data_IF_660610076683
#
_entry.id   IF_660610076683
#
_cell.length_a   1.000
_cell.length_b   1.000
_cell.length_c   1.000
_cell.angle_alpha   90.00
_cell.angle_beta   90.00
_cell.angle_gamma   90.00
#
_symmetry.space_group_name_H-M   'P 1'
#
loop_
_entity.id
_entity.type
_entity.pdbx_description
1 polymer ?
#
# COMPACT_ATOMS: atom_id res chain seq x y z
N UNK A 1 -7.70 35.30 -12.61
CA UNK A 1 -7.50 34.31 -11.90
C UNK A 1 -7.54 33.08 -12.49
N UNK A 2 -6.50 32.61 -12.91
CA UNK A 2 -6.81 31.12 -13.76
C UNK A 2 -5.43 30.04 -12.44
N UNK A 3 -5.67 29.45 -11.43
CA UNK A 3 -4.39 29.04 -11.15
C UNK A 3 -4.54 27.72 -11.78
N UNK A 4 -2.97 27.34 -12.28
CA UNK A 4 -2.88 26.42 -13.19
C UNK A 4 -2.60 25.09 -11.96
N UNK A 5 -4.08 24.03 -12.46
CA UNK A 5 -4.13 22.82 -12.02
C UNK A 5 -2.56 21.96 -12.65
N UNK A 6 -0.96 22.36 -12.26
CA UNK A 6 -0.14 22.00 -12.56
C UNK A 6 -0.56 20.39 -11.54
N UNK A 7 -0.32 19.63 -11.95
CA UNK A 7 -0.77 17.87 -11.96
C UNK A 7 1.00 18.19 -10.89
N UNK A 8 0.63 17.89 -9.18
CA UNK A 8 1.90 17.20 -8.58
C UNK A 8 3.08 16.38 -9.88
N UNK A 9 4.59 17.12 -9.76
CA UNK A 9 5.61 16.64 -10.40
C UNK A 9 5.36 14.60 -10.46
N UNK A 10 6.12 13.82 -11.33
CA UNK A 10 5.60 12.76 -11.40
C UNK A 10 6.41 11.63 -10.10
N UNK A 11 6.88 12.61 -9.38
CA UNK A 11 8.21 11.98 -8.46
C UNK A 11 7.39 11.91 -7.07
N UNK A 12 6.78 13.60 -6.95
CA UNK A 12 5.56 13.52 -5.77
C UNK A 12 4.68 12.59 -5.57
N UNK A 13 4.42 11.91 -6.43
CA UNK A 13 3.09 10.80 -6.66
C UNK A 13 3.97 9.65 -6.00
N UNK A 14 5.32 8.99 -6.78
CA UNK A 14 5.59 8.27 -6.09
C UNK A 14 6.37 8.16 -4.52
N UNK A 15 6.92 9.29 -4.21
CA UNK A 15 6.92 9.49 -3.01
C UNK A 15 5.52 9.70 -2.18
N UNK A 16 4.85 10.14 -2.31
CA UNK A 16 3.57 9.75 -1.67
C UNK A 16 3.32 8.58 -1.33
N UNK A 17 3.18 7.42 -2.27
CA UNK A 17 3.24 6.41 -2.37
C UNK A 17 4.28 5.24 -1.30
N UNK A 18 5.51 5.76 -1.62
CA UNK A 18 6.24 5.41 -1.37
C UNK A 18 6.36 5.54 0.60
N UNK A 19 5.85 6.44 1.30
CA UNK A 19 5.60 7.30 2.46
C UNK A 19 4.19 5.95 2.82
N UNK A 20 2.98 5.69 2.34
CA UNK A 20 1.98 5.02 2.40
C UNK A 20 2.33 3.51 2.95
N UNK A 21 3.39 2.82 1.92
CA UNK A 21 4.04 2.04 2.44
C UNK A 21 4.70 1.68 3.65
N UNK A 22 5.35 2.69 3.21
CA UNK A 22 6.22 2.45 4.22
C UNK A 22 5.29 2.63 6.29
N UNK A 23 4.47 3.27 5.93
CA UNK A 23 3.66 3.92 6.73
C UNK A 23 2.76 2.80 7.46
N UNK A 24 2.48 1.77 6.74
CA UNK A 24 1.38 0.59 6.75
C UNK A 24 2.59 -0.38 7.67
N UNK A 25 3.83 -0.30 7.10
CA UNK A 25 4.41 -1.66 7.57
C UNK A 25 5.26 -0.99 8.68
N UNK A 26 5.22 0.13 8.98
CA UNK A 26 6.28 0.29 10.21
C UNK A 26 4.94 0.54 11.12
N UNK A 27 3.44 0.43 10.79
CA UNK A 27 2.50 0.73 11.95
C UNK A 27 2.60 -0.81 12.55
N UNK A 28 2.32 -1.84 11.64
CA UNK A 28 2.15 -3.57 11.76
C UNK A 28 3.67 -3.68 12.56
N UNK A 29 5.13 -3.41 11.63
CA UNK A 29 5.90 -3.28 13.01
C UNK A 29 5.88 -3.33 14.64
N UNK A 30 5.19 -2.06 14.77
CA UNK A 30 5.35 -1.48 16.35
C UNK A 30 3.99 -2.00 16.59
N UNK A 31 2.96 -3.02 16.09
CA UNK A 31 1.39 -3.37 16.45
C UNK A 31 1.31 -4.74 15.73
N UNK A 32 2.65 -5.67 16.63
CA UNK A 32 2.35 -6.94 16.34
C UNK A 32 0.90 -8.06 15.99
N UNK A 33 0.11 -7.72 17.08
CA UNK A 33 -0.90 -8.08 17.62
C UNK A 33 -1.73 -7.78 16.42
N UNK A 34 -2.29 -6.29 16.12
CA UNK A 34 -2.58 -5.66 14.88
C UNK A 34 -2.09 -6.46 13.61
N UNK A 35 -1.44 -6.80 13.32
CA UNK A 35 -0.83 -7.62 12.00
C UNK A 35 -1.78 -9.30 12.16
N UNK A 36 -1.56 -10.11 13.16
CA UNK A 36 -2.55 -10.82 13.03
C UNK A 36 -4.04 -10.66 12.50
N UNK A 37 -4.48 -9.50 13.17
CA UNK A 37 -5.63 -9.30 12.49
C UNK A 37 -5.82 -8.50 11.25
N UNK A 38 -5.18 -8.10 10.71
CA UNK A 38 -4.91 -7.74 9.50
C UNK A 38 -4.68 -8.89 8.07
N UNK A 39 -4.25 -9.97 8.88
CA UNK A 39 -3.83 -10.94 8.07
C UNK A 39 -4.52 -11.57 8.01
N UNK A 40 -5.41 -11.76 9.02
CA UNK A 40 -6.94 -12.82 9.05
C UNK A 40 -6.09 -13.61 9.95
N UNK A 41 -5.37 -14.15 10.28
CA UNK A 41 -4.84 -14.64 11.57
C UNK A 41 -6.06 -15.14 12.15
N UNK A 42 -6.29 -13.89 13.66
CA UNK A 42 -6.50 -13.60 14.56
C UNK A 42 -8.71 -13.49 14.25
N UNK A 43 -9.18 -14.06 12.62
CA UNK A 43 -10.63 -13.33 12.59
C UNK A 43 -11.01 -14.98 12.32
N UNK A 44 -10.57 -15.71 12.05
CA UNK A 44 -10.71 -17.35 11.63
C UNK A 44 -11.92 -17.67 12.34
N UNK A 45 -12.23 -17.61 13.96
CA UNK A 45 -13.10 -17.97 14.74
C UNK A 45 -14.18 -16.66 15.00
N UNK A 46 -13.80 -15.77 14.34
CA UNK A 46 -15.20 -14.49 14.59
C UNK A 46 -15.72 -14.24 13.07
N UNK A 47 -17.20 -13.30 13.67
CA UNK A 47 -17.66 -13.27 13.04
C UNK A 47 -17.35 -11.95 11.07
N UNK A 48 -18.23 -12.89 10.31
CA UNK A 48 -17.14 -12.95 9.17
C UNK A 48 -17.10 -11.10 8.70
N UNK A 49 -17.92 -10.32 9.34
CA UNK A 49 -17.91 -8.69 9.38
C UNK A 49 -16.81 -8.02 9.87
N UNK A 50 -16.03 -9.09 10.81
CA UNK A 50 -14.43 -7.99 10.74
C UNK A 50 -13.67 -8.53 9.82
N UNK A 51 -13.72 -9.75 9.30
CA UNK A 51 -12.64 -10.29 7.70
C UNK A 51 -13.40 -9.19 6.92
N UNK A 52 -14.51 -8.79 6.86
CA UNK A 52 -14.71 -7.55 5.74
C UNK A 52 -14.48 -6.18 5.95
N UNK A 53 -14.46 -5.84 7.41
CA UNK A 53 -13.94 -4.62 7.68
C UNK A 53 -12.32 -4.52 7.11
N UNK A 54 -10.93 -5.64 7.64
CA UNK A 54 -10.42 -5.67 7.04
C UNK A 54 -9.85 -5.68 5.71
N UNK A 55 -10.76 -6.08 4.79
CA UNK A 55 -11.01 -6.29 3.47
C UNK A 55 -10.68 -4.71 2.52
N UNK A 56 -11.87 -3.99 3.43
CA UNK A 56 -12.13 -2.71 3.40
C UNK A 56 -11.00 -1.49 3.93
N UNK A 57 -10.14 -1.96 4.73
CA UNK A 57 -9.25 -1.25 5.35
C UNK A 57 -8.00 -1.23 3.96
N UNK A 58 -7.84 -2.45 3.47
CA UNK A 58 -6.99 -2.70 2.04
C UNK A 58 -7.43 -2.05 0.90
N UNK A 59 -8.68 -2.00 0.93
CA UNK A 59 -9.50 -1.47 -0.51
C UNK A 59 -9.28 0.17 0.02
N UNK A 60 -9.00 0.68 0.82
CA UNK A 60 -8.54 2.33 0.92
C UNK A 60 -7.35 2.39 1.00
N UNK A 61 -6.55 1.38 1.41
CA UNK A 61 -5.27 1.87 1.03
C UNK A 61 -4.85 1.65 0.02
N UNK A 62 -4.96 1.12 -1.12
CA UNK A 62 -4.93 0.56 -2.62
C UNK A 62 -5.93 1.93 -3.30
N UNK A 63 -7.10 2.29 -2.93
CA UNK A 63 -7.30 3.69 -3.22
C UNK A 63 -6.78 5.07 -3.35
N UNK A 64 -6.16 4.68 -2.30
CA UNK A 64 -5.07 6.22 -2.08
C UNK A 64 -3.73 5.67 -2.69
N UNK A 65 -3.50 4.80 -2.78
CA UNK A 65 -2.03 4.40 -3.86
C UNK A 65 -2.65 4.82 -5.23
N UNK A 66 -3.36 4.16 -5.79
CA UNK A 66 -4.03 4.86 -7.05
C UNK A 66 -4.28 6.16 -7.26
N UNK A 67 -4.46 7.13 -6.19
CA UNK A 67 -4.50 8.74 -6.25
C UNK A 67 -3.38 9.12 -5.71
N UNK A 68 -2.69 9.01 -5.37
CA UNK A 68 -1.00 9.02 -5.65
C UNK A 68 -0.28 9.07 -7.01
N UNK A 69 -0.61 7.83 -7.67
CA UNK A 69 -0.36 7.60 -8.78
C UNK A 69 -0.25 8.09 -10.16
N UNK A 70 -1.50 8.45 -9.60
CA UNK A 70 -2.56 8.60 -11.06
C UNK A 70 -2.29 9.90 -12.03
N UNK A 71 -1.67 11.45 -11.32
CA UNK A 71 -0.83 12.36 -11.66
C UNK A 71 0.63 12.03 -12.25
N UNK A 72 1.02 11.36 -12.13
CA UNK A 72 2.50 10.66 -12.55
C UNK A 72 2.48 10.21 -14.19
N UNK A 73 1.15 8.94 -14.06
CA UNK A 73 1.47 8.32 -14.94
C UNK A 73 0.47 9.06 -16.31
N UNK A 74 -0.50 10.19 -15.86
CA UNK A 74 -0.90 10.90 -16.85
C UNK A 74 0.61 11.71 -17.64
N UNK A 75 1.51 12.77 -16.07
CA UNK A 75 2.23 13.22 -17.00
C UNK A 75 3.47 12.55 -17.65
N UNK A 76 3.50 11.10 -17.67
CA UNK A 76 4.53 10.75 -18.13
C UNK A 76 4.14 10.24 -19.84
N UNK A 77 2.85 10.45 -20.20
CA UNK A 77 2.04 10.41 -21.50
C UNK A 77 1.32 9.38 -21.64
N UNK A 78 0.90 8.39 -20.25
CA UNK A 78 0.51 7.52 -20.84
C UNK A 78 -0.98 7.48 -21.53
N UNK A 79 -1.51 6.61 -22.31
CA UNK A 79 -2.93 6.55 -22.86
C UNK A 79 -3.87 6.68 -22.06
N UNK A 80 -3.69 5.42 -20.99
CA UNK A 80 -4.25 4.86 -19.61
C UNK A 80 -3.84 4.88 -18.61
N UNK A 81 -3.54 6.11 -17.86
CA UNK A 81 -3.30 6.79 -16.85
C UNK A 81 -3.44 6.38 -15.41
N UNK A 82 -5.18 6.07 -15.81
CA UNK A 82 -6.24 5.52 -14.23
C UNK A 82 -6.09 3.94 -14.05
N UNK A 83 -5.75 3.42 -15.48
CA UNK A 83 -5.48 1.49 -15.48
C UNK A 83 -4.04 1.60 -14.71
N UNK A 84 -2.82 2.45 -15.47
CA UNK A 84 -1.56 2.14 -15.31
C UNK A 84 -1.31 2.40 -13.41
N UNK A 85 -2.20 3.40 -13.23
CA UNK A 85 -2.17 3.98 -11.75
C UNK A 85 -3.27 2.54 -10.51
N UNK A 86 -3.91 1.85 -10.85
CA UNK A 86 -4.33 1.22 -10.84
C UNK A 86 -3.96 -0.51 -10.68
N UNK A 87 -2.95 -0.65 -11.62
CA UNK A 87 -2.12 -2.01 -11.74
C UNK A 87 -1.16 -1.86 -10.52
N UNK A 88 0.35 -0.57 -10.73
CA UNK A 88 0.89 -0.32 -9.62
C UNK A 88 0.28 -0.12 -8.28
N UNK A 89 -1.19 0.52 -7.98
CA UNK A 89 -1.13 0.54 -6.86
C UNK A 89 -1.72 -1.25 -6.01
N UNK A 90 -2.44 -1.83 -7.30
CA UNK A 90 -2.50 -2.92 -6.92
C UNK A 90 -1.59 -4.17 -6.43
N UNK A 91 0.08 -3.74 -7.06
CA UNK A 91 0.88 -4.44 -6.82
C UNK A 91 1.47 -3.87 -5.85
N UNK A 92 1.40 -2.66 -4.99
CA UNK A 92 2.26 -2.30 -3.66
C UNK A 92 1.28 -2.71 -3.12
N UNK A 93 -0.16 -3.06 -2.73
CA UNK A 93 -0.90 -3.48 -1.56
C UNK A 93 -0.67 -4.98 -1.46
N UNK A 94 -0.19 -6.00 -2.78
CA UNK A 94 0.07 -6.96 -2.46
C UNK A 94 1.36 -7.30 -1.95
N UNK A 95 2.54 -6.43 -2.42
CA UNK A 95 3.18 -6.47 -1.84
C UNK A 95 3.44 -6.33 0.08
N UNK A 96 2.34 -5.22 0.39
CA UNK A 96 2.20 -4.91 1.65
C UNK A 96 1.75 -6.27 2.48
N UNK A 97 0.69 -6.22 2.02
CA UNK A 97 -0.31 -7.62 2.40
C UNK A 97 0.97 -8.76 2.52
N UNK A 98 1.91 -9.45 1.58
CA UNK A 98 2.91 -10.63 1.69
C UNK A 98 3.62 -10.08 2.45
N UNK A 99 4.23 -9.01 3.08
CA UNK A 99 5.38 -8.23 3.82
C UNK A 99 4.90 -8.43 5.56
N UNK A 100 3.58 -8.06 5.60
CA UNK A 100 2.37 -8.60 7.11
C UNK A 100 2.38 -9.88 6.97
N UNK A 101 1.98 -10.89 6.08
CA UNK A 101 1.92 -12.13 6.13
C UNK A 101 2.85 -12.72 6.83
N UNK A 102 4.54 -12.51 6.13
CA UNK A 102 5.86 -13.26 6.53
C UNK A 102 5.92 -12.58 7.70
N UNK A 103 5.71 -11.85 8.35
CA UNK A 103 5.73 -11.18 9.69
C UNK A 103 5.57 -12.09 10.71
N UNK A 104 4.00 -12.38 10.25
CA UNK A 104 3.11 -13.01 10.97
C UNK A 104 3.62 -14.60 11.02
N UNK A 105 3.58 -15.24 9.89
CA UNK A 105 4.02 -16.82 9.97
C UNK A 105 5.42 -16.46 10.46
N UNK A 106 5.90 -15.92 10.49
CA UNK A 106 7.34 -15.93 10.99
C UNK A 106 7.84 -15.90 12.42
N UNK A 107 6.71 -15.66 13.68
CA UNK A 107 6.86 -15.24 14.67
C UNK A 107 7.18 -14.03 14.83
N UNK A 108 7.02 -12.53 14.65
CA UNK A 108 7.71 -11.39 14.24
C UNK A 108 8.82 -11.50 14.30
N UNK A 109 9.26 -12.62 13.97
CA UNK A 109 10.93 -12.19 13.46
C UNK A 109 11.66 -11.59 12.39
N UNK A 110 10.59 -11.71 11.22
CA UNK A 110 11.15 -11.44 9.81
C UNK A 110 10.67 -9.74 9.88
N UNK A 111 11.09 -8.98 10.51
CA UNK A 111 10.55 -7.35 10.22
C UNK A 111 9.63 -7.21 8.59
N UNK A 112 8.18 -6.37 8.77
CA UNK A 112 7.93 -5.99 7.25
C UNK A 112 8.50 -5.36 6.51
N UNK A 113 9.64 -4.44 7.54
CA UNK A 113 10.40 -3.51 6.73
C UNK A 113 11.81 -3.77 6.14
N UNK A 114 12.02 -5.03 6.37
CA UNK A 114 13.66 -5.39 5.85
C UNK A 114 13.61 -4.96 4.54
N UNK A 115 14.84 -4.43 3.99
CA UNK A 115 15.23 -4.03 2.58
C UNK A 115 14.17 -3.26 2.02
N UNK A 116 13.03 -2.27 2.67
CA UNK A 116 11.85 -1.79 2.15
C UNK A 116 11.95 -0.30 0.96
N UNK A 117 13.19 0.50 1.48
CA UNK A 117 13.66 1.63 0.16
C UNK A 117 13.88 0.64 -1.25
N UNK A 118 14.83 -0.71 -0.79
CA UNK A 118 15.36 -0.69 -2.23
C UNK A 118 13.92 -1.62 -2.81
N UNK A 119 13.10 -2.27 -1.94
CA UNK A 119 12.25 -3.22 -2.77
C UNK A 119 11.25 -1.96 -3.69
N UNK A 120 10.99 -0.64 -2.61
CA UNK A 120 10.14 0.00 -3.34
C UNK A 120 10.66 0.75 -4.42
N UNK A 121 12.32 0.99 -4.46
CA UNK A 121 12.58 1.57 -5.45
C UNK A 121 12.72 0.42 -7.20
N UNK A 122 12.45 -0.49 -6.95
CA UNK A 122 12.38 -1.64 -7.61
C UNK A 122 11.00 -1.54 -8.63
N UNK A 123 10.07 -1.28 -7.39
CA UNK A 123 8.17 -1.05 -7.73
C UNK A 123 7.91 0.38 -8.55
N UNK A 124 8.39 1.73 -8.10
CA UNK A 124 8.44 2.69 -8.39
C UNK A 124 9.13 3.49 -9.31
#
# INVERSE_FOLDING_TARGET
>A
ENGSHEGAPPDEGAHRAQRVVALVLQFGERNPGLVRVMVGDALVLEHERLQQRMNQFFDRIESGLRQCLRPAAGAAGSATPSVDAQVAASVLTAFVQGRLQRFARTGLRRLPTEHLEASLALML
#
